data_IF_558402969194
#
_entry.id   IF_558402969194
#
_cell.length_a   1.000
_cell.length_b   1.000
_cell.length_c   1.000
_cell.angle_alpha   90.00
_cell.angle_beta   90.00
_cell.angle_gamma   90.00
#
_symmetry.space_group_name_H-M   'P 1'
#
loop_
_entity.id
_entity.type
_entity.pdbx_description
1 polymer ?
#
# COMPACT_ATOMS: atom_id res chain seq x y z
N UNK A 1 9.65 28.17 8.57
CA UNK A 1 8.36 27.57 9.24
C UNK A 1 8.84 26.10 9.41
N UNK A 2 9.03 25.57 10.66
CA UNK A 2 9.30 24.07 10.91
C UNK A 2 8.67 22.80 10.64
N UNK A 3 8.53 22.94 9.54
CA UNK A 3 7.60 21.68 9.22
C UNK A 3 7.46 20.29 10.02
N UNK A 4 6.71 20.22 10.23
CA UNK A 4 6.59 18.85 11.46
C UNK A 4 6.13 17.68 10.59
N UNK A 5 7.11 16.30 11.38
CA UNK A 5 7.26 15.34 10.15
C UNK A 5 5.90 14.51 9.90
N UNK A 6 5.05 14.63 10.45
CA UNK A 6 3.79 13.84 10.37
C UNK A 6 3.09 14.64 9.34
N UNK A 7 3.63 15.69 9.19
CA UNK A 7 2.88 16.54 7.69
C UNK A 7 3.54 15.82 6.57
N UNK A 8 4.55 15.32 6.35
CA UNK A 8 5.15 14.65 5.12
C UNK A 8 4.72 13.49 4.69
N UNK A 9 4.61 12.37 6.52
CA UNK A 9 3.81 11.42 6.18
C UNK A 9 2.34 11.47 6.00
N UNK A 10 1.45 12.57 6.24
CA UNK A 10 0.78 12.63 5.58
C UNK A 10 0.22 13.07 4.27
N UNK A 11 1.33 13.76 3.73
CA UNK A 11 1.82 13.59 2.29
C UNK A 11 1.77 12.50 1.47
N UNK A 12 2.19 11.39 1.67
CA UNK A 12 2.39 10.35 1.45
C UNK A 12 1.12 9.46 1.89
N UNK A 13 0.63 9.62 2.56
CA UNK A 13 -0.19 8.94 2.40
C UNK A 13 -1.55 9.48 1.89
N UNK A 14 -1.16 10.97 1.14
CA UNK A 14 -2.24 11.61 0.40
C UNK A 14 -1.87 10.94 -0.71
N UNK A 15 -0.51 10.48 -1.20
CA UNK A 15 -0.13 10.02 -2.49
C UNK A 15 -0.59 9.35 -3.01
N UNK A 16 -0.90 7.73 -1.48
CA UNK A 16 -0.72 6.57 -1.87
C UNK A 16 -2.64 6.93 -2.33
N UNK A 17 -3.41 7.49 -1.62
CA UNK A 17 -4.59 7.61 -1.62
C UNK A 17 -4.54 7.72 -3.90
N UNK A 18 -4.39 9.30 -3.94
CA UNK A 18 -4.28 9.66 -5.08
C UNK A 18 -3.81 8.51 -6.25
N UNK A 19 -3.18 7.77 -6.29
CA UNK A 19 -2.57 6.52 -6.74
C UNK A 19 -3.93 5.65 -7.55
N UNK A 20 -4.78 5.74 -6.70
CA UNK A 20 -6.02 4.61 -6.93
C UNK A 20 -6.19 3.43 -6.78
N UNK A 21 -7.20 2.91 -7.01
CA UNK A 21 -7.01 0.94 -6.68
C UNK A 21 -5.82 0.49 -7.05
N UNK A 22 -5.71 0.70 -8.31
CA UNK A 22 -3.90 0.15 -8.75
C UNK A 22 -2.82 -0.47 -7.67
N UNK A 23 -3.14 0.72 -6.78
CA UNK A 23 -1.59 0.21 -5.74
C UNK A 23 -1.92 -0.74 -4.60
N UNK A 24 -3.72 -0.96 -4.46
CA UNK A 24 -4.10 -2.18 -3.33
C UNK A 24 -3.55 -3.28 -3.79
N UNK A 25 -3.10 -4.32 -2.84
CA UNK A 25 -2.86 -5.93 -3.34
C UNK A 25 -3.70 -6.67 -2.28
N UNK A 26 -4.43 -7.89 -3.23
CA UNK A 26 -4.81 -8.52 -2.36
C UNK A 26 -4.06 -10.03 -2.25
N UNK A 27 -3.76 -10.12 -0.91
CA UNK A 27 -2.90 -11.71 -1.00
C UNK A 27 -3.79 -12.44 -0.16
N UNK A 28 -4.27 -13.87 -0.76
CA UNK A 28 -4.81 -14.74 -0.39
C UNK A 28 -4.00 -15.43 0.13
N UNK A 29 -4.30 -16.01 1.88
CA UNK A 29 -3.42 -16.66 3.23
C UNK A 29 -4.24 -17.67 3.35
N UNK A 30 -5.25 -18.27 2.33
CA UNK A 30 -6.15 -19.77 2.33
C UNK A 30 -7.29 -19.10 3.50
N UNK A 31 -7.54 -19.00 4.33
CA UNK A 31 -8.38 -18.84 5.56
C UNK A 31 -8.57 -17.51 5.66
N UNK A 32 -7.45 -16.12 5.31
CA UNK A 32 -7.89 -15.11 5.94
C UNK A 32 -7.14 -14.36 4.17
N UNK A 33 -7.93 -13.37 3.55
CA UNK A 33 -7.44 -12.45 2.77
C UNK A 33 -6.89 -11.23 3.36
N UNK A 34 -5.67 -10.71 3.21
CA UNK A 34 -5.09 -9.44 3.81
C UNK A 34 -5.23 -8.41 2.29
N UNK A 35 -5.28 -7.29 2.54
CA UNK A 35 -4.95 -6.22 1.84
C UNK A 35 -3.95 -5.65 2.22
N UNK A 36 -3.02 -5.00 1.00
CA UNK A 36 -2.22 -3.86 1.30
C UNK A 36 -1.22 -3.24 0.33
N UNK A 37 -0.90 -2.48 0.25
CA UNK A 37 -0.27 -1.47 -0.40
C UNK A 37 1.15 -2.09 -1.27
N UNK A 38 1.06 -2.63 -2.62
CA UNK A 38 2.12 -2.59 -3.54
C UNK A 38 3.40 -1.91 -3.09
N UNK A 39 4.66 -3.05 -2.52
CA UNK A 39 5.51 -2.42 -2.48
C UNK A 39 5.94 -1.23 -3.35
N UNK A 40 6.11 -0.89 -4.48
CA UNK A 40 6.38 -0.26 -5.48
C UNK A 40 5.87 0.98 -5.43
N UNK A 41 4.19 1.20 -4.62
CA UNK A 41 3.68 2.30 -4.70
C UNK A 41 4.29 3.11 -3.22
N UNK A 42 4.30 2.46 -2.46
CA UNK A 42 5.47 2.71 -1.43
C UNK A 42 6.45 3.56 -1.40
N UNK A 43 6.96 2.65 -2.18
CA UNK A 43 8.32 3.50 -2.22
C UNK A 43 8.41 4.72 -3.22
N UNK A 44 7.52 4.78 -4.18
CA UNK A 44 7.44 5.84 -5.31
C UNK A 44 6.70 7.12 -4.20
N UNK A 45 5.67 6.99 -3.54
CA UNK A 45 5.13 8.02 -2.85
C UNK A 45 6.20 8.25 -1.51
N UNK A 46 6.83 7.30 -1.11
CA UNK A 46 8.10 7.61 -0.37
C UNK A 46 9.40 8.99 -0.98
N UNK A 47 9.85 8.49 -2.38
CA UNK A 47 10.80 8.94 -2.94
C UNK A 47 9.99 10.64 -3.34
N UNK A 48 8.71 10.46 -3.60
CA UNK A 48 8.24 11.73 -4.28
C UNK A 48 7.93 12.82 -2.95
N UNK A 49 7.48 12.45 -2.16
CA UNK A 49 7.40 13.45 -1.12
C UNK A 49 8.73 14.05 -0.02
N UNK A 50 9.54 12.74 0.28
CA UNK A 50 11.02 13.14 1.09
C UNK A 50 11.96 13.28 0.10
N UNK A 51 11.78 12.76 -0.99
CA UNK A 51 13.13 12.32 -1.73
C UNK A 51 14.33 11.16 -1.53
N UNK A 52 15.05 11.04 -2.69
CA UNK A 52 15.73 9.36 -1.95
C UNK A 52 16.49 9.73 -0.87
N UNK A 53 16.90 10.56 -0.80
CA UNK A 53 17.62 10.83 0.46
C UNK A 53 17.56 11.17 2.05
N UNK A 54 16.11 11.46 2.51
CA UNK A 54 15.64 11.71 3.18
C UNK A 54 14.89 10.61 3.68
N UNK A 55 14.97 9.59 3.36
CA UNK A 55 14.46 8.16 4.05
C UNK A 55 15.29 6.86 3.41
N UNK A 56 15.37 6.11 4.81
CA UNK A 56 15.80 4.80 3.92
C UNK A 56 15.82 3.68 4.78
N UNK A 57 16.43 2.67 4.58
CA UNK A 57 16.91 1.18 5.66
C UNK A 57 18.06 1.17 6.01
N UNK A 58 18.57 0.07 7.23
CA UNK A 58 19.42 -0.49 7.19
C UNK A 58 19.58 -1.56 7.88
N UNK A 59 19.98 -2.83 7.19
CA UNK A 59 19.67 -4.32 7.62
C UNK A 59 20.47 -4.27 8.91
N UNK A 60 19.92 -4.71 9.79
CA UNK A 60 20.63 -4.96 11.62
C UNK A 60 20.83 -6.80 11.36
N UNK A 61 20.04 -7.20 10.71
CA UNK A 61 20.10 -8.73 10.76
C UNK A 61 19.49 -9.50 9.65
N UNK A 62 20.44 -10.23 9.27
CA UNK A 62 19.19 -10.93 8.24
C UNK A 62 20.33 -12.84 8.23
N UNK A 63 18.77 -13.89 8.74
CA UNK A 63 19.14 -14.96 8.05
C UNK A 63 18.17 -15.76 7.15
N UNK A 64 18.56 -16.90 6.74
CA UNK A 64 18.15 -17.88 5.86
C UNK A 64 18.34 -19.04 6.02
N UNK A 65 17.36 -19.74 5.77
CA UNK A 65 16.87 -21.40 6.40
C UNK A 65 16.21 -21.92 5.03
N UNK A 66 17.18 -22.83 4.61
CA UNK A 66 16.76 -23.92 3.00
C UNK A 66 16.00 -24.88 3.67
N UNK A 67 14.66 -24.99 3.51
CA UNK A 67 13.71 -25.79 3.47
C UNK A 67 13.25 -27.32 2.68
N UNK A 68 13.65 -28.24 3.40
CA UNK A 68 12.66 -29.00 2.42
C UNK A 68 11.37 -29.11 2.03
N UNK A 69 11.31 -30.00 0.90
CA UNK A 69 9.72 -30.09 0.02
C UNK A 69 10.08 -29.51 -1.53
N UNK A 70 9.18 -29.84 -2.55
CA UNK A 70 8.99 -29.52 -3.61
C UNK A 70 8.47 -27.80 -3.66
N UNK A 71 9.36 -26.95 -4.00
CA UNK A 71 8.97 -25.69 -4.00
C UNK A 71 9.32 -24.61 -2.92
N UNK A 72 9.71 -23.33 -3.14
CA UNK A 72 9.93 -22.52 -2.25
C UNK A 72 10.53 -22.94 -1.14
N UNK A 73 11.78 -23.18 -1.79
CA UNK A 73 13.31 -24.01 -0.63
C UNK A 73 14.03 -22.91 0.30
N UNK A 74 13.72 -21.73 0.12
CA UNK A 74 14.69 -20.93 1.02
C UNK A 74 13.59 -19.63 1.56
N UNK A 75 13.49 -19.81 3.38
CA UNK A 75 13.20 -18.66 3.77
C UNK A 75 13.58 -18.23 4.30
N UNK A 76 13.59 -16.71 4.47
CA UNK A 76 14.67 -15.73 5.13
C UNK A 76 13.61 -14.91 5.62
N UNK A 77 14.61 -14.62 6.74
CA UNK A 77 14.26 -13.03 8.09
C UNK A 77 15.37 -12.40 8.00
N UNK A 78 14.84 -10.91 8.10
CA UNK A 78 15.47 -9.92 8.27
C UNK A 78 15.05 -9.14 9.46
N UNK A 79 15.80 -8.50 10.50
CA UNK A 79 15.73 -6.98 10.91
C UNK A 79 16.24 -5.94 10.42
N UNK A 80 15.09 -4.68 10.34
CA UNK A 80 15.90 -3.57 9.44
C UNK A 80 15.76 -2.14 10.48
N UNK A 81 16.39 -1.73 10.49
CA UNK A 81 15.75 0.17 11.02
C UNK A 81 15.12 0.82 9.62
N UNK A 82 14.36 1.15 9.87
CA UNK A 82 13.90 2.50 8.74
C UNK A 82 14.07 3.74 9.42
N UNK A 83 14.08 4.41 8.82
CA UNK A 83 14.16 6.25 9.07
C UNK A 83 13.46 6.98 8.01
N UNK A 84 13.19 8.02 8.55
CA UNK A 84 12.68 9.38 7.95
C UNK A 84 13.58 10.46 8.66
N UNK A 85 13.36 11.60 7.77
CA UNK A 85 14.38 12.65 7.83
C UNK A 85 13.76 13.95 7.19
N UNK A 86 13.04 14.95 7.94
CA UNK A 86 13.05 16.60 8.02
C UNK A 86 14.12 17.12 8.26
N UNK A 87 15.01 18.01 7.66
CA UNK A 87 15.96 19.18 8.35
C UNK A 87 16.76 18.06 9.16
N UNK A 88 16.47 18.37 10.91
CA UNK A 88 17.59 17.51 11.96
C UNK A 88 16.50 16.90 12.72
N UNK A 89 15.31 16.45 12.27
CA UNK A 89 14.51 16.00 12.41
C UNK A 89 14.73 14.57 11.90
N UNK A 90 15.01 13.27 12.94
CA UNK A 90 14.87 12.25 12.30
C UNK A 90 14.05 10.92 13.73
N UNK A 91 12.56 9.97 12.58
CA UNK A 91 12.26 9.56 12.81
C UNK A 91 12.59 8.14 12.59
N UNK A 92 12.81 6.85 13.22
CA UNK A 92 12.98 5.42 13.01
C UNK A 92 12.70 4.41 13.89
N UNK A 93 12.08 3.52 12.86
CA UNK A 93 11.67 2.25 13.83
C UNK A 93 12.31 0.68 13.43
N UNK A 94 12.66 0.15 13.89
CA UNK A 94 12.80 -1.29 13.79
C UNK A 94 12.18 -2.39 13.58
N UNK A 95 11.78 -3.15 12.29
CA UNK A 95 11.36 -3.86 11.89
C UNK A 95 11.61 -5.55 11.92
N UNK A 96 10.85 -6.11 11.31
CA UNK A 96 11.30 -7.99 11.00
C UNK A 96 10.55 -7.94 10.02
N UNK A 97 10.92 -8.43 8.67
CA UNK A 97 10.21 -9.08 7.84
C UNK A 97 10.86 -10.57 7.10
N UNK A 98 9.85 -11.26 7.01
CA UNK A 98 9.90 -13.17 6.52
C UNK A 98 9.47 -12.96 4.82
N UNK A 99 9.99 -14.21 4.14
CA UNK A 99 9.84 -14.37 2.76
C UNK A 99 10.36 -15.98 2.42
N UNK A 100 9.50 -16.13 1.98
CA UNK A 100 9.68 -17.55 1.39
C UNK A 100 9.40 -17.64 -0.40
N UNK A 101 10.71 -18.28 -0.77
CA UNK A 101 10.88 -18.36 -1.83
C UNK A 101 11.71 -19.54 -2.65
N UNK A 102 11.71 -19.80 -3.94
CA UNK A 102 12.56 -20.74 -4.57
C UNK A 102 14.03 -20.36 -4.54
N UNK A 103 14.71 -18.94 -3.93
CA UNK A 103 15.98 -18.99 -4.23
C UNK A 103 15.74 -18.10 -3.10
N UNK A 104 17.27 -17.90 -2.37
CA UNK A 104 17.68 -17.27 -1.72
C UNK A 104 17.64 -15.83 -1.40
N UNK A 105 17.98 -14.83 -2.71
CA UNK A 105 17.79 -13.80 -3.28
C UNK A 105 16.82 -13.08 -3.31
N UNK A 106 15.69 -14.12 -4.01
CA UNK A 106 14.20 -13.42 -4.14
C UNK A 106 13.84 -13.87 -2.30
N UNK A 107 14.13 -14.58 -1.45
CA UNK A 107 13.43 -15.05 -0.29
C UNK A 107 14.42 -13.74 0.85
N UNK A 108 15.01 -12.89 0.56
CA UNK A 108 15.86 -12.04 1.41
C UNK A 108 15.20 -11.18 0.57
N UNK A 109 15.29 -10.55 -0.99
CA UNK A 109 14.35 -9.22 -1.47
C UNK A 109 12.83 -9.51 -0.82
N UNK A 110 12.25 -10.49 -0.68
CA UNK A 110 11.03 -10.46 0.11
C UNK A 110 10.82 -9.72 1.42
N UNK A 111 11.59 -10.47 2.37
CA UNK A 111 12.20 -10.32 3.59
C UNK A 111 12.09 -8.81 3.91
N UNK A 112 13.09 -8.19 3.08
CA UNK A 112 13.74 -6.57 3.33
C UNK A 112 12.50 -5.73 2.65
N UNK A 113 11.62 -6.26 1.72
CA UNK A 113 10.38 -5.61 1.84
C UNK A 113 9.20 -5.35 2.51
N UNK A 114 9.32 -6.36 2.82
CA UNK A 114 8.22 -6.63 3.91
C UNK A 114 8.55 -6.26 4.79
N UNK A 115 9.81 -6.36 6.00
CA UNK A 115 10.17 -5.34 6.78
C UNK A 115 10.23 -3.39 6.92
N UNK A 116 10.67 -3.51 5.65
CA UNK A 116 10.25 -2.23 5.21
C UNK A 116 9.16 -1.35 5.11
N UNK A 117 8.19 -1.98 4.90
CA UNK A 117 6.89 -1.85 4.78
C UNK A 117 6.10 -1.83 5.85
N UNK A 118 6.87 -2.83 6.64
CA UNK A 118 5.64 -3.00 8.13
C UNK A 118 6.65 -1.98 9.22
N UNK A 119 8.22 -1.37 8.78
CA UNK A 119 8.58 -0.04 9.87
C UNK A 119 8.36 1.09 9.55
N UNK A 120 7.83 1.39 8.24
CA UNK A 120 7.29 2.56 7.45
C UNK A 120 5.72 2.33 8.07
N UNK A 121 5.01 1.60 8.19
CA UNK A 121 3.59 1.47 8.66
C UNK A 121 3.76 1.79 10.47
N UNK A 122 5.02 1.71 11.08
CA UNK A 122 5.02 1.95 12.25
C UNK A 122 5.23 3.44 12.60
N UNK A 123 5.76 4.23 11.69
CA UNK A 123 5.67 5.81 11.35
C UNK A 123 4.35 5.88 10.56
N UNK A 124 3.34 5.60 10.71
CA UNK A 124 2.08 5.87 10.08
C UNK A 124 2.21 6.36 8.65
N UNK A 125 3.23 5.50 7.92
CA UNK A 125 2.84 5.40 6.44
C UNK A 125 1.74 4.33 5.88
N UNK A 126 1.27 4.18 4.87
CA UNK A 126 0.21 3.29 4.70
C UNK A 126 -1.06 2.72 5.72
N UNK A 127 -1.20 4.04 6.50
CA UNK A 127 -1.66 3.21 7.41
C UNK A 127 -3.22 2.50 7.57
N UNK A 128 -4.14 3.36 6.20
CA UNK A 128 -5.41 2.93 5.94
C UNK A 128 -5.42 0.86 5.42
N UNK A 129 -3.40 0.45 5.11
CA UNK A 129 -3.84 -0.72 4.87
C UNK A 129 -3.37 -1.49 6.40
N UNK A 130 -2.77 -0.87 7.26
CA UNK A 130 -2.91 -1.70 8.87
C UNK A 130 -4.09 -1.77 9.58
N UNK A 131 -4.81 -0.63 9.63
CA UNK A 131 -6.00 -0.51 10.02
C UNK A 131 -7.46 -1.26 9.71
N UNK A 132 -7.22 -2.12 8.47
CA UNK A 132 -7.47 -3.49 8.33
C UNK A 132 -8.94 -2.69 7.14
N UNK A 133 -8.52 -1.14 6.42
CA UNK A 133 -9.85 -0.59 5.81
C UNK A 133 -9.29 -0.75 4.50
N UNK A 134 -8.89 -1.34 3.48
CA UNK A 134 -8.11 -1.00 2.29
C UNK A 134 -9.45 -2.26 1.69
N UNK A 135 -9.89 -3.20 2.34
CA UNK A 135 -11.00 -4.29 2.15
C UNK A 135 -12.08 -3.68 1.84
N UNK A 136 -12.20 -2.44 2.03
CA UNK A 136 -13.83 -1.45 1.28
C UNK A 136 -13.48 -0.94 0.47
N UNK A 137 -12.12 -0.50 -0.25
CA UNK A 137 -12.08 0.46 -1.09
C UNK A 137 -12.14 -1.04 -1.98
N UNK A 138 -11.34 -1.88 -2.23
CA UNK A 138 -11.19 -2.97 -3.18
C UNK A 138 -12.57 -3.61 -3.28
N UNK A 139 -13.39 -4.02 -2.50
CA UNK A 139 -14.76 -4.09 -2.98
C UNK A 139 -15.63 -3.44 -3.62
N UNK A 140 -15.65 -2.27 -3.12
CA UNK A 140 -16.41 -1.20 -3.75
C UNK A 140 -15.37 -0.77 -5.06
N UNK A 141 -14.94 -0.81 -5.69
CA UNK A 141 -14.15 -0.62 -6.68
C UNK A 141 -14.53 -2.10 -7.88
N UNK A 142 -14.75 -3.35 -7.03
CA UNK A 142 -15.33 -4.26 -7.75
C UNK A 142 -16.76 -3.95 -8.20
N UNK A 143 -17.41 -3.59 -7.33
CA UNK A 143 -18.98 -3.48 -7.56
C UNK A 143 -19.28 -2.35 -8.27
N UNK A 144 -18.54 -1.25 -8.05
CA UNK A 144 -18.80 -0.49 -9.65
C UNK A 144 -18.61 -0.84 -10.82
N UNK A 145 -17.53 -1.56 -10.97
CA UNK A 145 -17.72 -2.06 -12.40
C UNK A 145 -18.02 -3.47 -12.44
N UNK A 146 -18.56 -4.15 -11.60
CA UNK A 146 -19.45 -5.17 -12.34
C UNK A 146 -20.84 -4.30 -12.84
N UNK A 147 -21.46 -3.51 -11.68
CA UNK A 147 -22.42 -2.49 -12.56
C UNK A 147 -22.26 -1.76 -13.84
N UNK A 148 -20.94 -1.03 -13.71
CA UNK A 148 -21.35 -0.68 -15.29
C UNK A 148 -21.18 -1.87 -15.99
N UNK A 149 -20.65 -2.88 -16.06
CA UNK A 149 -20.01 -3.75 -16.91
C UNK A 149 -21.42 -4.85 -17.49
N UNK A 150 -22.59 -4.42 -16.26
CA UNK A 150 -23.94 -5.44 -16.20
C UNK A 150 -24.91 -4.30 -17.08
N UNK A 151 -24.18 -3.20 -17.34
CA UNK A 151 -25.14 -2.27 -17.87
C UNK A 151 -25.87 -1.23 -17.50
N UNK A 152 -25.92 -1.37 -15.95
CA UNK A 152 -26.86 -0.57 -15.27
C UNK A 152 -26.95 0.56 -15.38
N UNK A 153 -27.59 1.47 -15.77
CA UNK A 153 -28.09 2.93 -16.37
C UNK A 153 -28.22 4.12 -15.34
N UNK A 154 -28.79 3.79 -14.52
CA UNK A 154 -28.59 4.58 -13.12
C UNK A 154 -27.23 4.94 -12.56
N UNK A 155 -26.30 3.83 -12.56
CA UNK A 155 -25.16 3.79 -12.35
C UNK A 155 -23.78 4.42 -13.34
N UNK A 156 -24.41 4.30 -14.73
CA UNK A 156 -23.67 4.63 -16.04
C UNK A 156 -23.82 5.97 -15.62
N UNK A 157 -25.06 7.10 -15.78
CA UNK A 157 -25.16 7.87 -15.49
C UNK A 157 -24.19 8.49 -14.53
N UNK A 158 -24.51 7.92 -13.22
CA UNK A 158 -24.08 8.73 -11.91
C UNK A 158 -22.48 9.02 -12.04
N UNK A 159 -22.13 7.64 -12.40
CA UNK A 159 -20.82 7.59 -13.02
C UNK A 159 -20.13 8.72 -14.06
N UNK A 160 -20.87 8.78 -14.99
CA UNK A 160 -20.60 9.70 -15.75
C UNK A 160 -20.91 11.07 -15.12
N UNK A 161 -21.41 11.47 -14.39
CA UNK A 161 -21.88 13.09 -13.58
C UNK A 161 -20.93 12.93 -12.94
N UNK A 162 -20.78 12.24 -11.66
CA UNK A 162 -19.57 11.68 -10.42
C UNK A 162 -17.74 11.80 -11.35
N UNK A 163 -17.84 11.01 -12.13
CA UNK A 163 -16.53 11.33 -13.01
C UNK A 163 -16.28 12.97 -13.52
N UNK A 164 -17.51 13.77 -14.72
CA UNK A 164 -17.30 14.94 -14.71
C UNK A 164 -17.01 16.16 -13.49
N UNK A 165 -17.93 15.68 -12.47
CA UNK A 165 -17.42 16.80 -11.28
C UNK A 165 -16.68 16.80 -10.62
N UNK A 166 -16.38 15.70 -10.46
CA UNK A 166 -14.54 15.64 -9.77
C UNK A 166 -13.52 15.71 -10.25
N UNK A 167 -13.39 15.73 -11.70
CA UNK A 167 -12.35 15.89 -12.85
C UNK A 167 -11.36 14.46 -12.86
N UNK A 168 -11.88 13.32 -12.42
CA UNK A 168 -11.47 12.07 -12.57
C UNK A 168 -11.05 11.37 -13.80
N UNK A 169 -10.05 10.41 -13.51
CA UNK A 169 -10.11 9.49 -15.17
C UNK A 169 -10.76 8.57 -14.93
N UNK A 170 -9.96 7.40 -15.17
CA UNK A 170 -10.61 5.92 -15.13
C UNK A 170 -10.73 5.33 -13.82
N UNK A 171 -11.50 5.01 -13.62
CA UNK A 171 -12.21 3.97 -12.11
C UNK A 171 -11.10 3.35 -11.32
N UNK A 172 -10.01 2.95 -12.14
CA UNK A 172 -8.85 2.30 -11.05
C UNK A 172 -8.14 3.03 -10.55
N UNK A 173 -8.29 5.02 -11.40
CA UNK A 173 -7.08 5.75 -10.97
C UNK A 173 -7.85 6.46 -10.27
N UNK A 174 -8.96 6.75 -9.72
CA UNK A 174 -9.73 7.27 -9.14
C UNK A 174 -9.06 6.99 -7.42
N UNK A 175 -8.86 8.31 -6.63
CA UNK A 175 -8.28 8.46 -5.39
C UNK A 175 -9.24 7.47 -4.60
N UNK A 176 -8.61 6.77 -3.87
CA UNK A 176 -9.19 5.56 -2.84
C UNK A 176 -10.54 6.41 -2.07
N UNK A 177 -9.98 7.38 -1.62
CA UNK A 177 -11.00 8.31 -0.96
C UNK A 177 -12.57 8.42 -1.91
N UNK A 178 -12.41 8.91 -3.07
CA UNK A 178 -13.11 9.03 -4.10
C UNK A 178 -14.04 7.96 -4.58
N UNK A 179 -13.46 6.87 -4.35
CA UNK A 179 -14.00 5.27 -4.53
C UNK A 179 -15.13 5.26 -3.86
N UNK A 180 -15.04 5.09 -2.92
CA UNK A 180 -15.60 5.35 -1.22
C UNK A 180 -16.84 6.29 -1.16
N UNK A 181 -16.90 7.28 -1.34
CA UNK A 181 -17.50 8.35 -1.39
C UNK A 181 -18.53 8.36 -2.73
N UNK A 182 -18.17 7.56 -3.52
CA UNK A 182 -19.32 7.36 -4.57
C UNK A 182 -20.22 5.99 -4.32
N UNK A 183 -19.52 5.09 -3.70
CA UNK A 183 -20.37 3.92 -3.13
C UNK A 183 -20.86 4.38 -2.31
N UNK A 184 -21.04 5.60 -1.53
CA UNK A 184 -21.65 5.71 -0.34
C UNK A 184 -22.84 6.43 -0.94
N UNK A 185 -22.53 7.40 -1.22
CA UNK A 185 -23.41 8.31 -2.34
C UNK A 185 -24.35 7.74 -3.19
N UNK A 186 -24.21 6.57 -4.00
CA UNK A 186 -24.96 5.64 -4.70
C UNK A 186 -25.46 4.20 -3.88
N UNK A 187 -24.90 4.43 -2.57
CA UNK A 187 -25.56 3.19 -2.07
C UNK A 187 -25.39 1.88 -2.76
N UNK A 188 -23.90 1.64 -3.15
CA UNK A 188 -23.43 0.70 -4.01
C UNK A 188 -23.14 -0.67 -3.03
N UNK A 189 -24.02 -1.20 -2.50
CA UNK A 189 -24.24 -2.88 -1.65
C UNK A 189 -22.94 -3.61 -1.94
#
# INVERSE_FOLDING_TARGET
MERKLWELVEKVNKELDNQGFKVIQKIDRGKRVLYGFLPQAVFDSMNKVFGPENWGYEILDSQVQSLEGKGMNSYAFVRIKVWIKDGDVIASREAFGGSRNDNVGDALKGAITDAVQKGLAMLSVGRVAYEGELGKFYDCYNRIAEKLKSGDSAIKKAYAEFTKENGLGRLREWPLSKLLEFCEEYKIK
#
